data_IF_271272625687
#
_entry.id   IF_271272625687
#
_cell.length_a   1.000
_cell.length_b   1.000
_cell.length_c   1.000
_cell.angle_alpha   90.00
_cell.angle_beta   90.00
_cell.angle_gamma   90.00
#
_symmetry.space_group_name_H-M   'P 1'
#
loop_
_entity.id
_entity.type
_entity.pdbx_description
1 polymer ?
#
# COMPACT_ATOMS: atom_id res chain seq x y z
N UNK A 1 -15.55 42.04 54.04
CA UNK A 1 -14.80 41.79 53.56
C UNK A 1 -14.90 40.77 53.33
N UNK A 2 -14.89 40.33 52.25
CA UNK A 2 -14.74 39.15 50.99
C UNK A 2 -13.97 38.15 51.96
N UNK A 3 -15.27 37.29 51.99
CA UNK A 3 -14.49 35.59 52.11
C UNK A 3 -15.62 34.69 51.20
N UNK A 4 -16.80 35.10 50.40
CA UNK A 4 -17.81 34.51 49.65
C UNK A 4 -17.56 34.24 47.67
N UNK A 5 -16.30 34.77 47.81
CA UNK A 5 -15.71 35.23 46.20
C UNK A 5 -14.84 33.99 46.21
N UNK A 6 -13.94 33.46 46.77
CA UNK A 6 -12.72 32.95 47.17
C UNK A 6 -13.19 31.06 46.41
N UNK A 7 -14.26 31.00 47.77
CA UNK A 7 -14.88 29.03 47.66
C UNK A 7 -15.04 29.20 45.71
N UNK A 8 -16.04 30.03 45.55
CA UNK A 8 -16.58 30.12 44.35
C UNK A 8 -15.82 30.30 42.91
N UNK A 9 -14.55 30.62 42.88
CA UNK A 9 -13.50 30.49 42.10
C UNK A 9 -12.97 29.37 42.37
N UNK A 10 -12.29 28.80 43.30
CA UNK A 10 -11.73 27.53 43.44
C UNK A 10 -12.96 26.22 42.75
N UNK A 11 -13.89 26.22 43.19
CA UNK A 11 -15.14 25.31 42.51
C UNK A 11 -15.26 25.61 41.25
N UNK A 12 -15.18 26.45 40.84
CA UNK A 12 -15.24 26.72 38.95
C UNK A 12 -13.49 26.34 38.39
N UNK A 13 -12.50 26.37 38.63
CA UNK A 13 -11.03 25.74 38.11
C UNK A 13 -11.10 24.50 38.56
N UNK A 14 -11.71 24.25 39.53
CA UNK A 14 -11.35 22.23 39.58
C UNK A 14 -12.45 21.66 38.53
N UNK A 15 -14.37 22.64 38.77
CA UNK A 15 -14.59 21.65 37.42
C UNK A 15 -14.09 22.14 35.88
N UNK A 16 -13.49 22.92 35.66
CA UNK A 16 -12.80 23.38 34.68
C UNK A 16 -11.84 22.15 34.03
N UNK A 17 -10.97 21.93 34.75
CA UNK A 17 -9.79 21.00 35.05
C UNK A 17 -10.56 19.25 34.71
N UNK A 18 -10.96 19.21 35.33
CA UNK A 18 -11.81 17.87 34.96
C UNK A 18 -12.67 17.83 34.22
N UNK A 19 -12.85 18.95 33.80
CA UNK A 19 -13.94 18.63 31.94
C UNK A 19 -12.85 18.63 30.77
N UNK A 20 -11.52 19.27 30.94
CA UNK A 20 -10.28 19.55 29.67
C UNK A 20 -9.52 17.98 30.10
N UNK A 21 -9.87 17.08 31.41
CA UNK A 21 -8.47 15.96 31.59
C UNK A 21 -10.19 15.16 30.75
N UNK A 22 -10.92 15.49 30.79
CA UNK A 22 -12.82 14.10 30.23
C UNK A 22 -12.09 14.47 28.93
N UNK A 23 -12.10 15.49 28.55
CA UNK A 23 -12.55 16.17 26.74
C UNK A 23 -10.82 15.59 26.24
N UNK A 24 -9.51 15.44 27.20
CA UNK A 24 -8.25 15.15 26.54
C UNK A 24 -8.07 13.46 26.50
N UNK A 25 -8.94 12.84 27.50
CA UNK A 25 -8.83 11.00 27.50
C UNK A 25 -10.07 10.42 26.64
N UNK A 26 -11.09 11.46 26.05
CA UNK A 26 -11.93 10.97 25.20
C UNK A 26 -11.18 11.11 23.54
N UNK A 27 -10.56 12.55 23.90
CA UNK A 27 -9.64 12.84 22.59
C UNK A 27 -8.69 11.42 22.04
N UNK A 28 -7.92 10.98 23.04
CA UNK A 28 -6.40 9.83 23.14
C UNK A 28 -7.43 8.64 22.42
N UNK A 29 -8.67 8.11 23.36
CA UNK A 29 -9.45 6.69 23.28
C UNK A 29 -9.54 7.12 21.62
N UNK A 30 -10.43 7.91 21.15
CA UNK A 30 -10.77 8.70 19.49
C UNK A 30 -9.54 8.09 18.55
N UNK A 31 -8.44 8.60 19.06
CA UNK A 31 -7.25 8.84 18.39
C UNK A 31 -6.78 7.01 18.26
N UNK A 32 -6.26 6.33 19.85
CA UNK A 32 -6.19 5.45 19.67
C UNK A 32 -6.87 3.87 19.19
N UNK A 33 -8.57 4.22 18.96
CA UNK A 33 -8.94 3.43 18.36
C UNK A 33 -8.99 3.52 16.55
N UNK A 34 -9.10 4.93 16.16
CA UNK A 34 -8.40 5.60 14.74
C UNK A 34 -7.03 4.71 14.46
N UNK A 35 -6.08 4.79 15.23
CA UNK A 35 -4.80 4.14 14.77
C UNK A 35 -4.99 2.50 15.40
N UNK A 36 -5.51 1.57 15.81
CA UNK A 36 -5.93 0.43 15.58
C UNK A 36 -7.13 0.07 14.44
N UNK A 37 -7.84 1.01 14.51
CA UNK A 37 -8.60 0.84 12.64
C UNK A 37 -7.83 0.76 11.76
N UNK A 38 -6.96 2.03 11.75
CA UNK A 38 -6.09 2.15 10.69
C UNK A 38 -4.82 0.85 10.52
N UNK A 39 -4.54 0.11 11.35
CA UNK A 39 -3.29 -0.61 11.46
C UNK A 39 -4.25 -2.17 11.40
N UNK A 40 -5.47 -2.70 11.58
CA UNK A 40 -6.38 -3.55 11.21
C UNK A 40 -6.22 -3.52 9.48
N UNK A 41 -6.69 -2.27 8.86
CA UNK A 41 -6.95 -1.67 7.51
C UNK A 41 -5.80 -2.31 6.87
N UNK A 42 -4.53 -2.16 7.44
CA UNK A 42 -3.40 -1.55 6.64
C UNK A 42 -3.17 -3.24 6.68
N UNK A 43 -3.45 -4.02 7.56
CA UNK A 43 -2.86 -5.67 7.72
C UNK A 43 -3.36 -6.33 6.80
N UNK A 44 -5.10 -6.07 6.62
CA UNK A 44 -6.00 -7.10 5.51
C UNK A 44 -5.48 -6.49 3.93
N UNK A 45 -5.04 -5.40 3.58
CA UNK A 45 -4.83 -5.46 2.54
C UNK A 45 -3.05 -5.84 1.82
N UNK A 46 -2.52 -6.25 3.13
CA UNK A 46 -0.85 -6.72 3.36
C UNK A 46 -1.30 -8.54 2.80
N UNK A 47 -2.71 -8.85 3.86
CA UNK A 47 -3.08 -10.09 3.52
C UNK A 47 -3.50 -10.74 2.22
N UNK A 48 -4.46 -9.76 1.39
CA UNK A 48 -4.57 -10.26 -0.30
C UNK A 48 -3.81 -9.69 -0.89
N UNK A 49 -2.99 -8.49 -1.16
CA UNK A 49 -1.39 -8.88 -1.50
C UNK A 49 -0.73 -10.25 -1.77
N UNK A 50 -0.30 -10.60 -0.51
CA UNK A 50 0.01 -12.19 -0.45
C UNK A 50 -0.49 -13.18 -0.77
N UNK A 51 -1.75 -13.06 -0.69
CA UNK A 51 -2.77 -13.98 -1.43
C UNK A 51 -3.03 -14.16 -3.01
N UNK A 52 -2.89 -12.58 -3.47
CA UNK A 52 -2.97 -12.66 -5.21
C UNK A 52 -1.49 -13.00 -5.85
N UNK A 53 -0.44 -12.72 -4.98
CA UNK A 53 1.03 -12.87 -5.47
C UNK A 53 0.87 -14.57 -5.54
N UNK A 54 -0.09 -15.44 -4.22
CA UNK A 54 0.02 -16.98 -4.44
C UNK A 54 -0.23 -17.02 -5.74
N UNK A 55 -1.69 -16.84 -5.58
CA UNK A 55 -2.59 -17.42 -6.93
C UNK A 55 -1.84 -16.95 -8.05
N UNK A 56 -0.94 -15.66 -8.48
CA UNK A 56 -0.36 -15.80 -9.43
C UNK A 56 0.62 -16.56 -10.00
N UNK A 57 0.94 -17.31 -8.89
CA UNK A 57 2.09 -18.84 -9.42
C UNK A 57 1.10 -19.51 -9.89
N UNK A 58 0.95 -19.77 -11.53
CA UNK A 58 0.49 -21.04 -12.27
C UNK A 58 1.52 -22.19 -11.73
N UNK A 59 2.37 -23.63 -12.62
CA UNK A 59 2.69 -24.04 -12.34
C UNK A 59 4.29 -23.63 -12.73
N UNK A 60 5.81 -24.75 -12.41
CA UNK A 60 6.57 -23.64 -11.41
C UNK A 60 7.17 -23.33 -12.05
N UNK A 61 7.14 -22.41 -13.68
CA UNK A 61 8.08 -21.25 -14.13
C UNK A 61 6.78 -20.54 -15.17
N UNK A 62 5.47 -20.51 -14.82
CA UNK A 62 4.43 -19.28 -15.15
C UNK A 62 4.10 -18.40 -14.49
N UNK A 63 3.18 -17.79 -14.48
CA UNK A 63 2.76 -16.48 -14.03
C UNK A 63 1.75 -15.76 -14.83
N UNK A 64 0.20 -15.86 -13.65
CA UNK A 64 -0.77 -15.48 -14.08
C UNK A 64 -1.01 -14.09 -13.90
N UNK A 65 -0.43 -12.93 -15.01
CA UNK A 65 -1.08 -11.83 -15.21
C UNK A 65 -2.15 -11.13 -14.47
N UNK A 66 -3.59 -11.83 -14.52
CA UNK A 66 -4.28 -11.23 -14.09
C UNK A 66 -4.53 -11.18 -12.82
N UNK A 67 -3.99 -12.02 -11.76
CA UNK A 67 -4.03 -12.65 -9.91
C UNK A 67 -2.64 -11.22 -10.07
N UNK A 68 -1.57 -11.21 -11.05
CA UNK A 68 -0.42 -10.35 -10.76
C UNK A 68 -0.82 -8.72 -10.37
N UNK A 69 -1.59 -8.62 -11.42
CA UNK A 69 -2.56 -6.97 -11.54
C UNK A 69 -3.04 -6.68 -10.45
N UNK A 70 -3.94 -7.74 -10.03
CA UNK A 70 -4.61 -7.51 -8.90
C UNK A 70 -3.91 -7.42 -7.64
N UNK A 71 -2.93 -8.23 -7.58
CA UNK A 71 -1.60 -8.12 -6.39
C UNK A 71 -1.19 -6.62 -6.41
N UNK A 72 -0.88 -5.99 -7.24
CA UNK A 72 0.27 -4.61 -7.27
C UNK A 72 -1.36 -3.74 -6.96
N UNK A 73 -2.52 -3.81 -7.80
CA UNK A 73 -3.29 -3.19 -7.08
C UNK A 73 -4.03 -2.59 -5.97
N UNK A 74 -3.68 -3.84 -5.32
CA UNK A 74 -4.07 -4.34 -3.63
C UNK A 74 -3.05 -3.41 -2.37
N UNK A 75 -1.52 -3.41 -3.63
CA UNK A 75 -0.53 -3.24 -2.74
C UNK A 75 -0.56 -1.15 -3.22
N UNK A 76 -0.81 -1.19 -4.25
CA UNK A 76 -1.41 0.60 -4.85
C UNK A 76 -2.40 0.91 -3.29
N UNK A 77 -3.26 0.48 -3.09
CA UNK A 77 -3.87 0.83 -1.59
C UNK A 77 -3.62 0.56 -0.38
N UNK A 78 -2.44 -0.33 -0.39
CA UNK A 78 -1.80 -0.60 1.16
C UNK A 78 -1.08 1.04 1.00
N UNK A 79 -0.18 1.48 0.42
CA UNK A 79 0.82 2.43 -0.39
C UNK A 79 -0.35 3.73 0.07
N UNK A 80 -1.34 4.15 -0.72
CA UNK A 80 -2.18 5.36 0.19
C UNK A 80 -2.51 5.42 0.84
N UNK A 81 -2.85 4.10 1.65
CA UNK A 81 -2.89 4.40 3.26
C UNK A 81 -1.73 4.71 4.16
N UNK A 82 -0.71 4.56 3.84
CA UNK A 82 0.42 4.99 4.53
C UNK A 82 0.75 6.13 4.15
N UNK A 83 0.29 7.20 3.75
CA UNK A 83 0.24 8.67 3.04
C UNK A 83 1.03 9.01 2.84
N UNK A 84 1.30 10.48 2.43
CA UNK A 84 1.04 10.96 0.90
C UNK A 84 2.95 10.44 0.37
N UNK A 85 3.67 10.25 1.55
CA UNK A 85 5.16 9.89 1.19
C UNK A 85 5.17 9.29 -0.08
N UNK A 86 4.23 8.10 0.25
CA UNK A 86 4.09 6.47 -0.88
C UNK A 86 3.72 7.64 -2.11
N UNK A 87 3.01 8.63 -2.36
CA UNK A 87 2.01 8.61 -3.62
C UNK A 87 2.74 8.99 -4.90
N UNK A 88 3.94 8.96 -4.49
CA UNK A 88 4.85 9.14 -6.06
C UNK A 88 5.24 8.29 -6.40
N UNK A 89 5.57 7.07 -5.48
CA UNK A 89 5.69 5.50 -5.83
C UNK A 89 4.56 4.51 -6.40
N UNK A 90 3.43 5.20 -6.04
CA UNK A 90 1.74 4.51 -6.18
C UNK A 90 1.79 5.62 -7.85
N UNK A 91 2.01 6.68 -7.96
CA UNK A 91 1.58 7.01 -9.36
C UNK A 91 2.62 6.14 -10.38
N UNK A 92 3.85 5.91 -10.45
CA UNK A 92 4.63 5.03 -10.91
C UNK A 92 4.28 3.59 -11.31
N UNK A 93 3.85 3.04 -10.04
CA UNK A 93 3.47 1.98 -10.36
C UNK A 93 1.66 1.38 -10.70
N UNK A 94 1.30 2.48 -10.65
CA UNK A 94 -0.65 2.63 -11.34
C UNK A 94 -0.44 2.94 -13.07
N UNK A 95 0.64 3.81 -13.11
CA UNK A 95 0.76 4.16 -14.64
C UNK A 95 1.53 2.75 -15.43
N UNK A 96 1.87 2.03 -14.46
CA UNK A 96 2.89 0.52 -15.53
C UNK A 96 1.50 -0.49 -15.27
N UNK A 97 0.43 -0.33 -14.54
CA UNK A 97 -0.47 -1.62 -14.32
C UNK A 97 -1.67 -0.89 -15.46
N UNK A 98 -1.69 0.28 -15.35
CA UNK A 98 -2.59 0.96 -16.81
C UNK A 98 -2.38 0.09 -18.16
N UNK A 99 -0.91 0.48 -18.81
CA UNK A 99 -0.53 -0.55 -19.19
C UNK A 99 -0.60 -1.81 -20.06
N UNK A 100 -0.46 -2.61 -18.66
CA UNK A 100 -0.56 -3.86 -18.81
C UNK A 100 -2.05 -4.48 -18.97
N UNK A 101 -3.12 -3.47 -18.32
CA UNK A 101 -4.33 -3.57 -18.18
C UNK A 101 -5.51 -3.10 -19.66
N UNK A 102 -4.34 -2.09 -19.70
CA UNK A 102 -4.96 -1.97 -21.73
C UNK A 102 -4.74 -3.11 -22.73
N UNK A 103 -3.11 -3.91 -22.39
CA UNK A 103 -3.27 -5.03 -23.21
C UNK A 103 -4.22 -5.95 -22.99
N UNK A 104 -4.35 -6.55 -21.65
CA UNK A 104 -5.29 -7.21 -21.36
C UNK A 104 -6.27 -7.36 -21.56
N UNK A 105 -7.21 -5.98 -21.76
CA UNK A 105 -8.11 -5.78 -22.46
C UNK A 105 -8.91 -5.54 -23.72
N UNK A 106 -7.65 -5.58 -24.56
CA UNK A 106 -7.28 -5.69 -26.42
C UNK A 106 -7.96 -6.65 -26.53
N UNK A 107 -9.32 -6.39 -27.57
CA UNK A 107 -9.91 -7.49 -28.12
C UNK A 107 -8.94 -8.23 -29.39
N UNK A 108 -7.88 -7.93 -30.14
CA UNK A 108 -7.06 -8.35 -30.55
C UNK A 108 -5.97 -8.84 -30.08
N UNK A 109 -5.35 -8.71 -29.04
CA UNK A 109 -3.97 -8.94 -27.94
C UNK A 109 -3.94 -9.66 -27.33
N UNK A 110 -4.93 -9.47 -26.12
CA UNK A 110 -5.69 -9.44 -24.56
C UNK A 110 -5.00 -11.28 -24.47
N UNK A 111 -5.37 -11.98 -25.15
CA UNK A 111 -5.28 -13.33 -25.08
C UNK A 111 -3.75 -13.81 -24.96
N UNK A 112 -3.15 -12.91 -25.76
CA UNK A 112 -1.63 -13.17 -26.09
C UNK A 112 -0.93 -12.51 -24.25
N UNK A 113 -1.74 -11.93 -23.20
CA UNK A 113 -1.49 -11.21 -22.19
C UNK A 113 -1.52 -12.11 -21.15
N UNK A 114 -2.57 -13.14 -21.31
CA UNK A 114 -2.93 -13.98 -19.83
C UNK A 114 -1.66 -14.65 -18.92
N UNK A 115 -0.98 -14.56 -19.35
CA UNK A 115 0.10 -15.47 -18.30
C UNK A 115 1.29 -14.82 -19.16
N UNK A 116 2.71 -14.27 -17.99
CA UNK A 116 3.91 -14.16 -18.42
C UNK A 116 4.61 -14.38 -19.42
N UNK A 117 4.67 -16.02 -19.43
CA UNK A 117 5.46 -16.66 -20.69
C UNK A 117 4.59 -16.42 -22.46
N UNK A 118 3.53 -16.42 -21.86
CA UNK A 118 2.71 -16.34 -24.03
C UNK A 118 2.74 -14.57 -24.01
N UNK A 119 3.13 -13.78 -22.64
CA UNK A 119 3.37 -12.54 -23.49
C UNK A 119 4.63 -12.40 -24.01
N UNK A 120 5.76 -12.79 -23.52
CA UNK A 120 7.12 -12.79 -23.45
C UNK A 120 7.31 -13.21 -25.26
N UNK A 121 6.89 -14.65 -25.33
CA UNK A 121 6.87 -15.16 -26.62
C UNK A 121 5.93 -14.34 -27.89
N UNK A 122 4.74 -13.94 -27.67
CA UNK A 122 4.42 -12.75 -28.58
C UNK A 122 4.69 -11.88 -28.73
N UNK A 123 5.34 -11.05 -27.28
CA UNK A 123 6.22 -9.58 -27.56
C UNK A 123 7.36 -9.34 -28.44
N UNK A 124 8.29 -10.71 -28.33
CA UNK A 124 9.75 -11.52 -28.88
C UNK A 124 9.31 -11.72 -30.34
N UNK A 125 7.97 -12.40 -30.96
CA UNK A 125 7.55 -12.93 -31.93
C UNK A 125 7.11 -11.00 -32.90
N UNK A 126 6.94 -10.43 -32.53
CA UNK A 126 6.34 -9.64 -33.34
C UNK A 126 7.31 -8.08 -33.14
N UNK A 127 8.27 -8.26 -32.43
CA UNK A 127 9.68 -7.57 -32.34
C UNK A 127 9.16 -6.45 -31.00
N UNK A 128 8.08 -6.34 -30.37
CA UNK A 128 7.83 -4.82 -29.53
C UNK A 128 8.97 -4.96 -28.46
N UNK A 129 9.47 -5.87 -27.64
CA UNK A 129 10.67 -5.91 -26.68
C UNK A 129 11.45 -4.76 -27.27
N UNK A 130 12.17 -5.11 -28.73
CA UNK A 130 13.09 -3.90 -28.87
C UNK A 130 12.91 -2.45 -29.66
N UNK A 131 11.76 -2.21 -29.67
CA UNK A 131 11.01 -1.01 -30.12
C UNK A 131 10.73 -0.29 -28.77
N UNK A 132 11.85 0.87 -28.59
CA UNK A 132 11.61 2.04 -27.75
C UNK A 132 10.98 2.76 -27.29
N UNK A 133 10.27 2.80 -28.48
CA UNK A 133 8.68 3.96 -28.58
C UNK A 133 7.56 3.69 -28.21
N UNK A 134 7.10 2.49 -27.99
CA UNK A 134 6.34 1.59 -27.18
C UNK A 134 6.50 1.11 -26.23
N UNK A 135 6.15 1.35 -25.20
CA UNK A 135 6.31 0.26 -23.71
C UNK A 135 5.29 -1.35 -23.82
N UNK A 136 6.84 -1.94 -24.12
CA UNK A 136 6.29 -3.55 -23.41
C UNK A 136 5.99 -4.25 -22.36
N UNK A 137 4.93 -4.91 -22.62
CA UNK A 137 4.56 -5.67 -21.47
C UNK A 137 5.58 -6.11 -20.63
N UNK A 138 6.45 -6.67 -21.31
CA UNK A 138 8.16 -7.37 -20.56
C UNK A 138 8.88 -6.45 -19.82
N UNK A 139 8.72 -5.08 -20.90
CA UNK A 139 9.73 -4.57 -19.66
C UNK A 139 8.93 -3.75 -18.71
N UNK A 140 7.70 -2.96 -19.00
CA UNK A 140 6.47 -2.64 -17.80
C UNK A 140 6.63 -3.56 -16.36
N UNK A 141 6.28 -5.25 -16.25
CA UNK A 141 6.30 -5.85 -15.81
C UNK A 141 8.37 -5.89 -14.96
N UNK A 142 8.88 -6.06 -16.03
CA UNK A 142 10.25 -6.04 -15.12
C UNK A 142 10.32 -4.77 -14.41
N UNK A 143 10.29 -3.34 -14.54
CA UNK A 143 10.17 -2.41 -13.65
C UNK A 143 9.26 -2.27 -12.57
N UNK A 144 8.07 -3.04 -12.50
CA UNK A 144 6.60 -3.36 -11.57
C UNK A 144 7.82 -4.73 -10.18
N UNK A 145 8.33 -5.55 -11.15
CA UNK A 145 9.39 -6.58 -10.23
C UNK A 145 10.44 -5.69 -9.61
N UNK A 146 11.04 -5.00 -10.03
CA UNK A 146 11.80 -4.60 -8.80
C UNK A 146 11.53 -3.56 -8.36
N UNK A 147 10.32 -3.07 -8.46
CA UNK A 147 9.49 -1.85 -7.72
C UNK A 147 9.48 -2.87 -6.57
N UNK A 148 9.27 -3.94 -6.45
CA UNK A 148 8.63 -5.06 -5.26
C UNK A 148 9.47 -5.37 -4.61
N UNK A 149 10.76 -5.78 -5.73
CA UNK A 149 12.09 -5.77 -4.62
C UNK A 149 12.38 -4.86 -3.61
N UNK A 150 12.40 -3.55 -4.05
CA UNK A 150 12.57 -2.53 -3.40
C UNK A 150 11.72 -2.43 -1.87
N UNK A 151 10.20 -2.89 -2.43
CA UNK A 151 9.34 -3.15 -1.51
C UNK A 151 9.41 -3.31 -0.21
N UNK A 152 9.68 -5.23 -0.97
CA UNK A 152 10.24 -5.96 -0.28
C UNK A 152 11.61 -6.03 0.86
N UNK A 153 12.16 -5.47 0.69
CA UNK A 153 13.69 -4.49 1.01
C UNK A 153 13.19 -3.66 2.00
N UNK A 154 12.47 -2.90 1.77
CA UNK A 154 11.92 -1.55 2.67
C UNK A 154 10.87 -2.53 3.54
N UNK A 155 10.11 -3.46 3.49
CA UNK A 155 9.58 -4.41 4.97
C UNK A 155 10.14 -4.86 5.66
N UNK A 156 11.05 -5.35 5.20
CA UNK A 156 12.27 -6.08 5.76
C UNK A 156 12.89 -5.28 6.55
N UNK A 157 13.84 -4.15 6.32
CA UNK A 157 14.58 -3.07 6.99
C UNK A 157 13.73 -2.96 8.25
N UNK A 158 12.02 -2.50 8.14
CA UNK A 158 10.96 -1.66 8.93
C UNK A 158 10.99 -3.40 10.04
N UNK A 159 10.84 -4.24 9.68
CA UNK A 159 10.72 -5.14 10.77
C UNK A 159 11.97 -5.41 11.30
N UNK A 160 13.06 -5.23 11.16
CA UNK A 160 14.52 -5.50 11.92
C UNK A 160 14.78 -4.52 12.62
N UNK A 161 14.31 -3.33 11.88
CA UNK A 161 14.56 -1.79 12.92
C UNK A 161 13.86 -1.90 14.37
N UNK A 162 12.83 -1.95 14.48
CA UNK A 162 12.36 -2.16 15.72
C UNK A 162 12.93 -2.95 17.03
N UNK A 163 14.19 -3.95 16.65
CA UNK A 163 14.63 -4.82 17.93
C UNK A 163 15.81 -4.05 17.98
N UNK A 164 16.69 -2.78 17.55
CA UNK A 164 17.57 -2.28 18.16
C UNK A 164 16.87 -0.85 18.87
N UNK A 165 15.81 -0.90 18.99
CA UNK A 165 15.39 0.19 20.06
C UNK A 165 15.31 0.07 21.15
N UNK A 166 16.50 -0.98 21.91
CA UNK A 166 16.46 -1.06 23.20
C UNK A 166 17.87 -0.43 23.47
N UNK A 167 18.12 0.59 23.63
CA UNK A 167 19.23 1.49 23.85
C UNK A 167 19.22 2.80 23.95
N UNK A 168 18.69 3.08 25.31
CA UNK A 168 18.61 4.20 25.98
C UNK A 168 17.68 3.97 27.42
#
# INVERSE_FOLDING_TARGET
MNSDGNEQCFQLEQNTSAFVERKNEKTYEEEEEKDKNTCILHASHLRVVIKNLQDSREDEDDLDMDSYIAAYRELSKFFEGLGSLFGFINSDVKSKLDILDDYRKSDDVGDNYETLNSMIEYEKEEGIIADEKKPSGSRTLLRLHRALEFIAALFKAISTANDDASVA
#
